data_IF_617390472139
#
_entry.id   IF_617390472139
#
_cell.length_a   1.000
_cell.length_b   1.000
_cell.length_c   1.000
_cell.angle_alpha   90.00
_cell.angle_beta   90.00
_cell.angle_gamma   90.00
#
_symmetry.space_group_name_H-M   'P 1'
#
loop_
_entity.id
_entity.type
_entity.pdbx_description
1 polymer ?
#
# COMPACT_ATOMS: atom_id res chain seq x y z
N UNK A 1 6.63 -21.91 -32.16
CA UNK A 1 6.30 -21.62 -30.70
C UNK A 1 5.66 -22.87 -29.91
N UNK A 2 5.35 -22.90 -28.64
CA UNK A 2 4.31 -23.41 -28.03
C UNK A 2 2.96 -23.03 -28.39
N UNK A 3 2.58 -21.98 -29.29
CA UNK A 3 1.47 -21.62 -29.82
C UNK A 3 0.75 -22.62 -30.97
N UNK A 4 1.74 -22.62 -32.31
CA UNK A 4 1.27 -23.38 -33.33
C UNK A 4 1.08 -25.28 -32.55
N UNK A 5 1.42 -25.30 -31.53
CA UNK A 5 1.16 -26.76 -30.68
C UNK A 5 -0.21 -26.69 -30.19
N UNK A 6 -0.48 -25.22 -29.57
CA UNK A 6 -1.85 -25.54 -29.07
C UNK A 6 -2.87 -25.67 -29.81
N UNK A 7 -2.59 -24.98 -31.13
CA UNK A 7 -3.93 -24.82 -32.29
C UNK A 7 -3.90 -26.49 -33.01
N UNK A 8 -3.01 -27.27 -32.57
CA UNK A 8 -3.00 -28.61 -33.41
C UNK A 8 -2.94 -29.59 -32.49
N UNK A 9 -2.50 -29.45 -31.65
CA UNK A 9 -2.11 -30.55 -30.05
C UNK A 9 -2.83 -29.92 -28.66
N UNK A 10 -3.77 -31.04 -28.46
CA UNK A 10 -4.31 -30.38 -27.24
C UNK A 10 -6.06 -31.14 -26.85
N UNK A 11 -7.07 -30.24 -26.35
CA UNK A 11 -8.92 -30.55 -25.92
C UNK A 11 -9.04 -29.75 -27.11
N UNK A 12 -8.61 -28.45 -27.42
CA UNK A 12 -9.23 -27.79 -28.38
C UNK A 12 -9.06 -27.92 -30.22
N UNK A 13 -7.57 -28.73 -29.99
CA UNK A 13 -7.43 -28.44 -31.72
C UNK A 13 -8.96 -29.78 -32.46
N UNK A 14 -9.30 -29.61 -33.35
CA UNK A 14 -10.03 -30.38 -34.30
C UNK A 14 -9.34 -32.03 -34.43
N UNK A 15 -8.41 -31.98 -34.46
CA UNK A 15 -7.46 -33.37 -34.72
C UNK A 15 -7.47 -34.28 -33.21
N UNK A 16 -7.89 -33.53 -32.22
CA UNK A 16 -8.12 -34.03 -30.81
C UNK A 16 -9.95 -34.11 -30.91
N UNK A 17 -10.73 -33.46 -31.62
CA UNK A 17 -12.27 -33.74 -31.52
C UNK A 17 -12.39 -32.24 -30.63
N UNK A 18 -11.96 -31.04 -30.56
CA UNK A 18 -12.14 -29.45 -30.47
C UNK A 18 -12.45 -29.23 -31.59
N UNK A 19 -12.40 -27.56 -31.37
CA UNK A 19 -13.37 -26.81 -32.29
C UNK A 19 -12.26 -25.78 -32.85
N UNK A 20 -10.93 -25.96 -32.80
CA UNK A 20 -9.95 -25.29 -33.39
C UNK A 20 -9.12 -25.87 -34.30
N UNK A 21 -8.62 -25.22 -35.64
CA UNK A 21 -7.77 -25.13 -36.39
C UNK A 21 -6.62 -24.31 -36.61
N UNK A 22 -7.09 -23.33 -35.69
CA UNK A 22 -5.75 -22.19 -35.69
C UNK A 22 -6.39 -21.52 -34.34
N UNK A 23 -5.15 -21.53 -33.44
CA UNK A 23 -5.17 -20.93 -31.86
C UNK A 23 -5.27 -19.27 -31.98
N UNK A 24 -5.28 -18.85 -32.70
CA UNK A 24 -5.76 -17.13 -33.44
C UNK A 24 -7.48 -17.20 -33.09
N UNK A 25 -8.33 -18.41 -32.93
CA UNK A 25 -9.66 -18.44 -33.30
C UNK A 25 -10.04 -18.08 -31.25
N UNK A 26 -8.99 -18.83 -30.73
CA UNK A 26 -9.95 -19.39 -28.81
C UNK A 26 -10.77 -18.69 -28.47
N UNK A 27 -10.37 -17.45 -28.34
CA UNK A 27 -11.25 -16.92 -27.94
C UNK A 27 -12.91 -15.97 -28.72
N UNK A 28 -12.78 -16.68 -30.27
CA UNK A 28 -13.72 -15.97 -31.14
C UNK A 28 -15.01 -17.44 -31.25
N UNK A 29 -14.47 -18.36 -30.92
CA UNK A 29 -14.85 -19.65 -31.24
C UNK A 29 -15.55 -20.07 -29.58
N UNK A 30 -17.11 -20.16 -29.71
CA UNK A 30 -18.02 -19.94 -28.29
C UNK A 30 -17.61 -21.55 -27.48
N UNK A 31 -17.60 -22.37 -28.47
CA UNK A 31 -17.45 -23.71 -28.26
C UNK A 31 -16.00 -23.89 -27.37
N UNK A 32 -14.91 -23.07 -27.21
CA UNK A 32 -13.42 -23.05 -26.41
C UNK A 32 -14.39 -22.69 -25.36
N UNK A 33 -15.21 -21.71 -24.68
CA UNK A 33 -15.21 -21.62 -23.37
C UNK A 33 -16.19 -22.56 -22.38
N UNK A 34 -16.98 -23.30 -23.38
CA UNK A 34 -17.78 -24.66 -22.62
C UNK A 34 -16.35 -25.72 -22.34
N UNK A 35 -15.59 -25.81 -23.40
CA UNK A 35 -14.48 -26.80 -23.52
C UNK A 35 -13.59 -25.99 -21.69
N UNK A 36 -13.51 -24.86 -21.48
CA UNK A 36 -12.78 -24.39 -20.63
C UNK A 36 -13.73 -24.51 -19.18
N UNK A 37 -15.16 -24.13 -19.17
CA UNK A 37 -16.00 -24.24 -18.07
C UNK A 37 -15.79 -25.83 -17.61
N UNK A 38 -15.87 -26.72 -18.63
CA UNK A 38 -16.07 -28.34 -18.00
C UNK A 38 -14.55 -28.53 -17.40
N UNK A 39 -13.20 -27.94 -18.05
CA UNK A 39 -12.12 -28.19 -17.53
C UNK A 39 -11.96 -27.70 -16.06
N UNK A 40 -12.63 -26.60 -15.76
CA UNK A 40 -12.40 -25.60 -14.94
C UNK A 40 -13.44 -26.35 -13.44
N UNK A 41 -14.47 -27.21 -13.93
CA UNK A 41 -15.45 -27.85 -12.67
C UNK A 41 -14.59 -29.69 -12.81
N UNK A 42 -13.83 -29.58 -13.39
CA UNK A 42 -13.05 -30.43 -13.02
C UNK A 42 -11.55 -30.36 -12.33
N UNK A 43 -10.74 -29.53 -12.48
CA UNK A 43 -9.93 -29.10 -11.46
C UNK A 43 -10.19 -28.48 -10.31
N UNK A 44 -11.51 -27.44 -10.18
CA UNK A 44 -11.99 -27.46 -8.52
C UNK A 44 -12.56 -28.80 -8.29
N UNK A 45 -13.25 -29.73 -9.22
CA UNK A 45 -13.65 -30.81 -8.43
C UNK A 45 -12.12 -31.69 -7.62
N UNK A 46 -11.13 -31.39 -8.22
CA UNK A 46 -9.62 -32.22 -8.26
C UNK A 46 -9.11 -31.93 -7.22
N UNK A 47 -9.34 -30.26 -7.12
CA UNK A 47 -8.68 -29.65 -5.44
C UNK A 47 -9.68 -29.50 -4.17
N UNK A 48 -10.71 -29.33 -4.43
CA UNK A 48 -11.42 -29.82 -3.27
C UNK A 48 -11.46 -31.29 -2.79
N UNK A 49 -10.78 -32.40 -3.54
CA UNK A 49 -10.81 -33.59 -2.81
C UNK A 49 -9.33 -33.75 -2.14
N UNK A 50 -8.56 -32.73 -2.56
CA UNK A 50 -7.13 -32.91 -2.04
C UNK A 50 -7.21 -32.48 -0.63
N UNK A 51 -6.16 -33.31 0.31
CA UNK A 51 -5.88 -33.02 1.59
C UNK A 51 -5.20 -31.72 1.85
N UNK A 52 -5.19 -30.70 1.02
CA UNK A 52 -4.56 -29.24 1.02
C UNK A 52 -5.48 -28.70 0.04
N UNK A 53 -6.99 -28.75 -0.01
CA UNK A 53 -8.04 -27.77 -0.35
C UNK A 53 -7.78 -26.55 0.44
N UNK A 54 -7.28 -26.33 1.47
CA UNK A 54 -7.49 -25.09 2.46
C UNK A 54 -6.06 -24.43 2.04
N UNK A 55 -5.16 -25.01 1.00
CA UNK A 55 -4.22 -24.35 0.92
C UNK A 55 -3.68 -23.45 -0.54
N UNK A 56 -5.20 -23.78 -1.13
CA UNK A 56 -5.66 -22.88 -2.23
C UNK A 56 -5.94 -21.72 -1.82
N UNK A 57 -5.72 -20.61 -2.49
CA UNK A 57 -6.03 -19.19 -2.48
C UNK A 57 -7.34 -18.58 -3.31
N UNK A 58 -6.90 -18.81 -4.53
CA UNK A 58 -7.97 -18.79 -5.48
C UNK A 58 -8.04 -18.93 -7.17
N UNK A 59 -8.52 -19.00 -8.30
CA UNK A 59 -7.97 -19.52 -9.44
C UNK A 59 -7.59 -18.39 -10.27
N UNK A 60 -6.68 -18.50 -11.09
CA UNK A 60 -6.36 -17.46 -12.22
C UNK A 60 -6.63 -18.81 -13.43
N UNK A 61 -8.03 -18.70 -14.24
CA UNK A 61 -7.99 -19.33 -15.05
C UNK A 61 -7.70 -19.32 -16.49
N UNK A 62 -6.87 -18.06 -17.34
CA UNK A 62 -5.80 -18.17 -18.14
C UNK A 62 -5.10 -17.01 -18.28
N UNK A 63 -3.96 -17.41 -17.16
CA UNK A 63 -2.18 -16.36 -17.10
C UNK A 63 -2.48 -15.66 -18.24
N UNK A 64 -2.30 -13.87 -18.10
CA UNK A 64 -1.87 -13.49 -19.11
C UNK A 64 -2.98 -13.24 -20.72
N UNK A 65 -4.25 -12.99 -20.38
CA UNK A 65 -5.13 -13.73 -21.40
C UNK A 65 -5.31 -12.64 -22.48
N UNK A 66 -4.97 -11.25 -22.48
CA UNK A 66 -4.34 -9.82 -22.76
C UNK A 66 -3.26 -10.41 -23.61
N UNK A 67 -2.50 -11.16 -23.99
CA UNK A 67 -1.08 -11.31 -24.52
C UNK A 67 -1.33 -11.19 -26.02
N UNK A 68 -0.17 -10.76 -26.81
CA UNK A 68 -0.03 -10.97 -28.06
C UNK A 68 0.87 -12.15 -28.35
N UNK A 69 1.82 -13.06 -27.49
CA UNK A 69 2.31 -13.60 -27.85
C UNK A 69 1.51 -15.21 -28.14
N UNK A 70 0.77 -15.82 -27.65
CA UNK A 70 0.09 -16.81 -28.11
C UNK A 70 -1.43 -17.03 -28.87
N UNK A 71 -1.88 -15.59 -28.73
CA UNK A 71 -2.74 -15.14 -29.69
C UNK A 71 -3.43 -13.86 -30.20
N UNK A 72 -3.38 -13.98 -31.99
CA UNK A 72 -3.60 -12.44 -32.51
C UNK A 72 -4.98 -12.95 -33.87
N UNK A 73 -5.79 -12.50 -33.29
CA UNK A 73 -7.14 -12.95 -34.59
C UNK A 73 -6.90 -12.11 -35.06
N UNK A 74 -7.10 -12.22 -36.37
CA UNK A 74 -7.66 -11.04 -37.72
C UNK A 74 -8.48 -10.01 -37.87
N UNK A 75 -9.64 -10.43 -36.84
CA UNK A 75 -10.64 -9.26 -36.63
C UNK A 75 -9.88 -8.35 -35.99
N UNK A 76 -8.76 -8.49 -35.35
CA UNK A 76 -8.25 -6.94 -34.60
C UNK A 76 -7.45 -6.53 -35.50
N UNK A 77 -6.56 -7.19 -36.68
CA UNK A 77 -6.03 -6.06 -37.60
C UNK A 77 -6.66 -4.44 -38.08
N UNK A 78 -7.96 -4.45 -38.30
CA UNK A 78 -8.87 -3.47 -39.00
C UNK A 78 -8.34 -1.74 -37.93
N UNK A 79 -8.25 -2.62 -36.71
CA UNK A 79 -8.30 -1.77 -35.76
C UNK A 79 -6.92 -1.07 -34.86
N UNK A 80 -6.29 0.06 -34.85
CA UNK A 80 -5.19 -0.16 -34.05
C UNK A 80 -4.81 -0.13 -32.55
N UNK A 81 -6.02 -0.34 -32.27
CA UNK A 81 -6.16 -0.72 -30.38
C UNK A 81 -6.70 -2.40 -30.59
N UNK A 82 -6.95 -3.06 -31.52
CA UNK A 82 -7.66 -4.12 -31.82
C UNK A 82 -9.21 -4.52 -30.56
N UNK A 83 -9.29 -3.50 -30.58
CA UNK A 83 -11.32 -3.16 -29.81
C UNK A 83 -11.76 -4.20 -29.90
N UNK A 84 -12.58 -4.63 -31.34
CA UNK A 84 -12.93 -5.80 -31.66
C UNK A 84 -12.68 -7.16 -31.15
N UNK A 85 -11.51 -7.64 -31.27
CA UNK A 85 -11.08 -8.34 -30.81
C UNK A 85 -11.20 -8.56 -29.25
N UNK A 86 -10.85 -7.69 -28.66
CA UNK A 86 -10.73 -7.46 -27.18
C UNK A 86 -12.17 -7.41 -26.17
N UNK A 87 -12.66 -7.14 -27.29
CA UNK A 87 -14.14 -6.96 -26.94
C UNK A 87 -14.62 -8.59 -26.17
N UNK A 88 -14.37 -9.72 -27.44
CA UNK A 88 -14.40 -11.08 -27.09
C UNK A 88 -14.16 -11.91 -26.34
N UNK A 89 -12.50 -11.02 -26.23
CA UNK A 89 -11.64 -12.00 -24.93
C UNK A 89 -12.05 -11.30 -24.10
N UNK A 90 -12.70 -10.16 -23.80
CA UNK A 90 -13.43 -9.80 -22.25
C UNK A 90 -14.36 -9.94 -22.07
N UNK A 91 -15.24 -10.81 -22.80
CA UNK A 91 -16.79 -11.35 -22.63
C UNK A 91 -16.32 -12.87 -22.29
N UNK A 92 -15.42 -13.24 -23.08
CA UNK A 92 -15.19 -14.73 -22.65
C UNK A 92 -14.07 -15.01 -21.78
N UNK A 93 -13.50 -14.03 -20.88
CA UNK A 93 -12.78 -14.46 -19.63
C UNK A 93 -13.42 -13.93 -18.70
N UNK A 94 -14.71 -12.91 -18.74
CA UNK A 94 -15.23 -12.39 -17.24
C UNK A 94 -16.48 -13.49 -17.19
N UNK A 95 -16.31 -14.31 -18.10
CA UNK A 95 -17.84 -15.54 -17.84
C UNK A 95 -17.40 -16.63 -17.73
N UNK A 96 -16.22 -16.85 -18.26
CA UNK A 96 -15.34 -18.09 -17.39
C UNK A 96 -15.29 -17.82 -16.06
N UNK A 97 -14.62 -16.63 -15.58
CA UNK A 97 -14.95 -15.98 -14.17
C UNK A 97 -15.92 -15.99 -13.45
N UNK A 98 -16.99 -15.57 -13.78
CA UNK A 98 -18.15 -16.15 -13.08
C UNK A 98 -18.67 -17.07 -13.62
N UNK A 99 -18.15 -18.30 -13.84
CA UNK A 99 -18.64 -19.86 -13.89
C UNK A 99 -17.81 -19.95 -12.61
N UNK A 100 -16.51 -19.91 -12.72
CA UNK A 100 -16.12 -20.28 -11.67
C UNK A 100 -16.15 -20.05 -9.86
N UNK A 101 -16.24 -18.68 -10.12
CA UNK A 101 -17.68 -18.68 -8.75
C UNK A 101 -18.11 -18.82 -8.35
N UNK A 102 -19.33 -19.06 -9.28
CA UNK A 102 -20.21 -20.01 -9.37
C UNK A 102 -19.68 -21.18 -8.33
N UNK A 103 -19.32 -22.31 -8.67
CA UNK A 103 -18.96 -23.28 -9.02
C UNK A 103 -17.95 -23.35 -7.25
N UNK A 104 -17.48 -22.80 -6.95
CA UNK A 104 -16.22 -22.58 -5.86
C UNK A 104 -16.24 -20.97 -5.31
N UNK A 105 -17.25 -20.32 -4.43
CA UNK A 105 -17.15 -19.31 -3.93
C UNK A 105 -16.92 -19.29 -2.67
N UNK A 106 -15.72 -20.33 -2.35
CA UNK A 106 -14.98 -20.60 -0.95
C UNK A 106 -13.39 -19.72 -1.53
N UNK A 107 -13.31 -19.54 -2.62
CA UNK A 107 -12.26 -19.26 -3.33
C UNK A 107 -12.01 -18.19 -4.24
N UNK A 108 -11.37 -17.19 -3.93
CA UNK A 108 -10.65 -16.36 -4.96
C UNK A 108 -10.81 -16.39 -6.37
N UNK A 109 -11.64 -15.35 -7.22
CA UNK A 109 -11.14 -15.56 -8.55
C UNK A 109 -10.27 -14.10 -9.23
N UNK A 110 -9.16 -14.71 -9.86
CA UNK A 110 -8.07 -13.77 -10.18
C UNK A 110 -8.07 -13.30 -11.35
N UNK A 111 -7.90 -11.79 -11.68
CA UNK A 111 -7.42 -11.42 -13.20
C UNK A 111 -6.25 -11.10 -13.57
N UNK A 112 -5.77 -11.94 -14.28
CA UNK A 112 -4.36 -11.71 -14.88
C UNK A 112 -3.92 -10.82 -15.65
N UNK A 113 -3.49 -10.19 -15.95
CA UNK A 113 -2.99 -9.08 -17.41
C UNK A 113 -1.63 -8.87 -17.22
N UNK A 114 -1.25 -8.34 -18.58
CA UNK A 114 -0.05 -8.20 -19.01
C UNK A 114 -0.09 -6.93 -19.48
N UNK A 115 -1.14 -6.07 -19.37
CA UNK A 115 -1.35 -5.13 -19.87
C UNK A 115 -1.30 -3.86 -18.60
N UNK A 116 0.06 -2.62 -18.46
CA UNK A 116 -0.02 -1.92 -17.72
C UNK A 116 -1.16 -1.03 -16.82
N UNK A 117 -1.48 -0.21 -18.48
CA UNK A 117 -2.44 0.59 -18.13
C UNK A 117 -3.68 0.01 -19.27
N UNK A 118 -4.18 -0.80 -18.53
CA UNK A 118 -5.96 -1.00 -19.45
C UNK A 118 -6.93 -0.14 -19.81
N UNK A 119 -7.17 -0.62 -21.04
CA UNK A 119 -8.12 0.36 -21.44
C UNK A 119 -8.90 -0.03 -22.56
N UNK A 120 -10.15 0.55 -22.96
CA UNK A 120 -11.42 0.52 -23.71
C UNK A 120 -12.09 -1.34 -23.41
N UNK A 121 -12.09 -2.48 -23.80
CA UNK A 121 -12.42 -3.84 -23.07
C UNK A 121 -11.59 -4.16 -22.26
N UNK A 122 -10.33 -3.89 -22.06
CA UNK A 122 -9.45 -4.57 -21.16
C UNK A 122 -10.27 -3.62 -19.81
N UNK A 123 -10.07 -2.82 -19.41
CA UNK A 123 -10.36 -2.17 -18.32
C UNK A 123 -11.77 -2.56 -17.84
N UNK A 124 -12.46 -2.79 -19.09
CA UNK A 124 -14.03 -3.05 -18.80
C UNK A 124 -14.09 -4.46 -17.96
N UNK A 125 -13.09 -5.32 -18.34
CA UNK A 125 -13.16 -6.84 -17.79
C UNK A 125 -11.84 -6.57 -16.60
N UNK A 126 -11.07 -6.30 -16.82
CA UNK A 126 -10.79 -6.51 -14.98
C UNK A 126 -10.60 -5.08 -14.27
N UNK A 127 -10.69 -4.12 -14.29
CA UNK A 127 -10.87 -2.87 -13.33
C UNK A 127 -12.87 -2.80 -13.03
N UNK A 128 -13.49 -2.97 -14.00
CA UNK A 128 -15.15 -2.97 -13.79
C UNK A 128 -15.77 -4.11 -13.19
N UNK A 129 -15.31 -5.36 -14.01
CA UNK A 129 -15.81 -6.39 -13.69
C UNK A 129 -16.22 -6.54 -12.85
N UNK A 130 -17.35 -7.13 -11.98
CA UNK A 130 -17.37 -7.84 -10.60
C UNK A 130 -17.59 -9.52 -10.59
N UNK A 131 -17.27 -9.85 -11.40
CA UNK A 131 -16.76 -11.62 -10.91
C UNK A 131 -15.34 -12.31 -10.89
N UNK A 132 -14.56 -11.02 -10.53
CA UNK A 132 -13.33 -10.81 -9.92
C UNK A 132 -13.19 -10.50 -9.01
N UNK A 133 -12.08 -11.03 -7.70
CA UNK A 133 -12.29 -11.06 -6.53
C UNK A 133 -11.06 -10.68 -6.11
N UNK A 134 -9.86 -10.89 -6.81
CA UNK A 134 -8.66 -10.27 -7.03
C UNK A 134 -8.28 -9.61 -8.45
N UNK A 135 -7.21 -8.25 -8.10
CA UNK A 135 -6.79 -8.05 -9.84
C UNK A 135 -5.07 -8.52 -9.78
N UNK A 136 -4.59 -9.43 -10.65
CA UNK A 136 -3.69 -9.70 -10.70
C UNK A 136 -2.50 -8.89 -11.69
N UNK A 137 -2.31 -7.70 -11.71
CA UNK A 137 -2.11 -7.01 -12.85
C UNK A 137 0.20 -7.87 -12.85
N UNK A 138 0.40 -8.24 -14.28
CA UNK A 138 1.79 -8.45 -14.24
C UNK A 138 2.23 -7.34 -14.47
N UNK A 139 3.06 -6.55 -13.66
CA UNK A 139 3.88 -5.44 -13.97
C UNK A 139 5.45 -5.60 -14.16
N UNK A 140 5.55 -5.93 -15.68
CA UNK A 140 6.91 -5.87 -16.59
C UNK A 140 7.22 -4.51 -17.13
N UNK A 141 7.99 -3.70 -15.94
CA UNK A 141 8.70 -2.81 -16.42
C UNK A 141 9.76 -2.79 -16.78
N UNK A 142 10.01 -1.93 -17.97
CA UNK A 142 11.64 -1.69 -18.75
C UNK A 142 12.72 -2.03 -17.61
N UNK A 143 12.57 -1.23 -16.30
CA UNK A 143 13.54 -1.50 -15.72
C UNK A 143 13.64 -2.52 -14.78
N UNK A 144 12.83 -3.21 -14.37
CA UNK A 144 12.42 -4.41 -13.94
C UNK A 144 12.84 -5.63 -14.83
N UNK A 145 12.58 -5.57 -15.99
CA UNK A 145 12.37 -6.67 -17.35
C UNK A 145 13.89 -6.41 -17.50
N UNK A 146 14.42 -5.15 -17.39
CA UNK A 146 16.16 -5.04 -18.26
C UNK A 146 16.61 -4.45 -17.47
N UNK A 147 17.37 -4.39 -16.42
CA UNK A 147 17.95 -3.79 -15.28
C UNK A 147 19.09 -4.00 -15.88
N UNK A 148 19.77 -4.77 -16.61
CA UNK A 148 21.10 -4.85 -17.60
C UNK A 148 20.76 -3.61 -18.40
N UNK A 149 19.89 -2.80 -19.10
CA UNK A 149 20.36 -1.76 -20.02
C UNK A 149 19.87 -0.59 -19.23
N UNK A 150 19.42 -0.76 -17.81
CA UNK A 150 19.74 1.01 -17.14
C UNK A 150 20.92 1.51 -16.53
N UNK A 151 20.99 2.64 -17.12
CA UNK A 151 22.80 3.34 -16.63
C UNK A 151 22.81 3.92 -15.07
N UNK A 152 21.32 3.55 -14.73
CA UNK A 152 21.67 4.12 -13.79
C UNK A 152 22.39 3.51 -12.51
N UNK A 153 23.48 4.68 -11.77
CA UNK A 153 24.12 4.06 -10.51
C UNK A 153 23.38 3.11 -9.58
N UNK A 154 22.39 3.54 -8.82
CA UNK A 154 21.59 2.98 -8.24
C UNK A 154 20.13 2.13 -9.07
N UNK A 155 20.73 1.26 -9.70
CA UNK A 155 19.10 0.72 -10.13
C UNK A 155 18.15 -0.06 -9.81
N UNK A 156 18.05 0.39 -8.36
CA UNK A 156 17.07 -0.04 -7.66
C UNK A 156 15.61 0.85 -7.40
N UNK A 157 16.11 2.13 -7.80
CA UNK A 157 15.56 3.52 -7.54
C UNK A 157 13.98 3.32 -8.85
N UNK A 158 14.50 3.19 -10.24
CA UNK A 158 13.43 3.23 -10.94
C UNK A 158 12.41 2.22 -10.82
N UNK A 159 12.65 1.14 -11.01
CA UNK A 159 11.74 -0.14 -10.71
C UNK A 159 10.70 0.00 -9.66
N UNK A 160 11.32 0.76 -8.06
CA UNK A 160 10.67 1.31 -7.19
C UNK A 160 9.35 2.45 -7.62
N UNK A 161 10.07 3.24 -8.83
CA UNK A 161 9.40 4.72 -8.76
C UNK A 161 7.85 3.97 -9.88
N UNK A 162 8.39 3.26 -11.19
CA UNK A 162 7.57 2.51 -11.99
C UNK A 162 6.47 1.51 -11.44
N UNK A 163 6.89 0.75 -10.37
CA UNK A 163 5.86 -0.08 -9.81
C UNK A 163 5.21 0.35 -8.72
N UNK A 164 5.82 1.39 -8.17
CA UNK A 164 4.98 2.03 -7.01
C UNK A 164 3.46 3.08 -7.82
N UNK A 165 3.90 3.74 -9.24
CA UNK A 165 3.70 4.43 -10.18
C UNK A 165 2.30 3.40 -10.54
N UNK A 166 2.49 2.19 -10.75
CA UNK A 166 1.44 1.49 -11.61
C UNK A 166 0.53 0.72 -10.33
N UNK A 167 1.41 0.34 -9.09
CA UNK A 167 0.20 0.10 -8.12
C UNK A 167 -1.03 1.34 -8.11
N UNK A 168 -0.28 3.01 -7.97
CA UNK A 168 -1.27 3.49 -7.26
C UNK A 168 -2.14 3.84 -8.74
N UNK A 169 -2.07 3.47 -10.12
CA UNK A 169 -3.37 3.88 -10.94
C UNK A 169 -4.08 2.55 -10.78
N UNK A 170 -3.79 1.45 -10.62
CA UNK A 170 -4.07 0.11 -10.56
C UNK A 170 -5.18 0.47 -9.46
N UNK A 171 -4.93 1.07 -8.12
CA UNK A 171 -5.57 1.52 -6.87
C UNK A 171 -6.61 2.20 -7.29
N UNK A 172 -6.51 3.14 -8.13
CA UNK A 172 -7.21 4.47 -8.33
C UNK A 172 -7.77 4.30 -9.75
N UNK A 173 -7.93 3.26 -10.29
CA UNK A 173 -8.97 3.37 -11.24
C UNK A 173 -9.89 2.17 -11.66
N UNK A 174 -9.88 1.30 -10.59
CA UNK A 174 -10.92 0.28 -10.24
C UNK A 174 -12.29 0.79 -9.69
N UNK A 175 -13.31 0.39 -9.96
CA UNK A 175 -14.51 1.13 -9.57
C UNK A 175 -15.01 0.48 -8.21
N UNK A 176 -14.28 -0.07 -7.57
CA UNK A 176 -14.22 -0.77 -6.17
C UNK A 176 -13.37 -1.09 -5.12
N UNK A 177 -12.50 -1.76 -4.25
CA UNK A 177 -11.75 -2.13 -3.27
C UNK A 177 -11.22 -3.15 -3.25
N UNK A 178 -11.14 -4.23 -4.20
CA UNK A 178 -10.44 -5.37 -4.37
C UNK A 178 -9.23 -5.31 -4.59
N UNK A 179 -8.62 -6.42 -3.31
CA UNK A 179 -7.10 -5.98 -3.50
C UNK A 179 -6.18 -6.48 -4.86
N UNK A 180 -5.48 -5.55 -5.15
CA UNK A 180 -4.52 -5.76 -6.40
C UNK A 180 -3.13 -6.44 -5.89
N UNK A 181 -3.37 -7.89 -6.51
CA UNK A 181 -1.80 -8.25 -6.41
C UNK A 181 -0.71 -8.32 -7.41
N UNK A 182 0.52 -7.86 -7.70
CA UNK A 182 1.49 -8.02 -8.37
C UNK A 182 1.44 -9.20 -8.72
N UNK A 183 0.45 -9.61 -9.93
CA UNK A 183 0.92 -11.47 -10.40
C UNK A 183 1.63 -11.75 -10.96
N UNK A 184 2.84 -11.21 -11.51
CA UNK A 184 3.85 -11.43 -12.03
C UNK A 184 5.24 -10.20 -12.17
N UNK A 185 6.12 -10.66 -12.27
CA UNK A 185 7.13 -9.30 -12.40
C UNK A 185 8.80 -10.06 -12.51
N UNK A 186 9.98 -9.18 -13.13
CA UNK A 186 10.92 -9.77 -13.13
C UNK A 186 12.02 -9.66 -14.49
N UNK A 187 12.41 -10.31 -14.72
CA UNK A 187 13.56 -10.51 -15.70
C UNK A 187 12.90 -11.19 -17.11
N UNK A 188 12.71 -11.22 -18.42
CA UNK A 188 12.78 -11.99 -19.95
C UNK A 188 13.72 -12.12 -20.47
N UNK A 189 13.68 -13.05 -21.52
CA UNK A 189 14.36 -13.00 -22.33
C UNK A 189 14.95 -12.14 -23.60
N UNK A 190 13.54 -11.52 -23.99
CA UNK A 190 13.65 -10.67 -25.15
C UNK A 190 14.73 -9.43 -25.37
N UNK A 191 15.31 -8.96 -24.03
CA UNK A 191 15.71 -7.89 -24.40
C UNK A 191 17.24 -7.84 -23.86
N UNK A 192 17.54 -9.35 -23.06
CA UNK A 192 18.84 -9.56 -22.49
C UNK A 192 20.60 -9.95 -23.74
N UNK A 193 21.45 -9.39 -23.29
CA UNK A 193 22.59 -10.25 -24.62
C UNK A 193 22.00 -11.17 -24.60
N UNK A 194 22.36 -11.89 -25.87
CA UNK A 194 22.51 -13.23 -25.89
C UNK A 194 20.95 -14.11 -25.33
N UNK A 195 19.93 -13.39 -25.33
CA UNK A 195 18.42 -13.65 -24.93
C UNK A 195 18.68 -14.62 -23.19
N UNK A 196 20.14 -14.31 -22.65
CA UNK A 196 19.94 -14.99 -21.54
C UNK A 196 20.14 -13.92 -20.34
N UNK A 197 18.96 -13.86 -19.60
CA UNK A 197 19.18 -13.21 -18.12
C UNK A 197 19.84 -14.12 -17.34
N UNK A 198 21.21 -13.78 -17.16
CA UNK A 198 22.46 -13.79 -16.15
C UNK A 198 22.85 -12.76 -15.27
N UNK A 199 23.29 -13.57 -14.16
CA UNK A 199 24.18 -12.21 -13.49
C UNK A 199 25.74 -12.12 -13.95
N UNK A 200 25.99 -11.06 -14.26
CA UNK A 200 27.19 -10.48 -14.93
C UNK A 200 28.04 -9.72 -14.57
N UNK A 201 29.19 -9.04 -14.35
CA UNK A 201 29.93 -8.17 -14.14
C UNK A 201 29.44 -6.81 -14.15
N UNK A 202 27.82 -6.99 -15.39
CA UNK A 202 27.41 -5.61 -15.78
C UNK A 202 26.15 -5.49 -15.13
N UNK A 203 25.69 -6.39 -14.46
CA UNK A 203 24.15 -7.10 -13.63
C UNK A 203 24.63 -7.92 -12.67
N UNK A 204 24.88 -7.75 -11.02
CA UNK A 204 25.32 -8.97 -10.31
C UNK A 204 23.64 -9.07 -9.36
N UNK A 205 23.99 -10.11 -8.98
CA UNK A 205 22.97 -10.41 -7.97
C UNK A 205 22.72 -9.74 -6.94
N UNK A 206 23.47 -8.67 -6.20
CA UNK A 206 23.11 -8.28 -5.14
C UNK A 206 22.43 -6.67 -5.44
N UNK A 207 22.38 -6.51 -6.88
CA UNK A 207 21.64 -5.26 -7.63
C UNK A 207 20.34 -6.00 -7.68
N UNK A 208 20.31 -7.57 -7.93
CA UNK A 208 18.75 -7.83 -8.20
C UNK A 208 17.82 -8.03 -6.93
N UNK A 209 18.79 -8.10 -5.32
CA UNK A 209 18.39 -8.36 -4.23
C UNK A 209 17.85 -6.96 -3.84
N UNK A 210 18.48 -6.11 -4.40
CA UNK A 210 18.41 -4.38 -4.05
C UNK A 210 16.70 -3.84 -4.75
N UNK A 211 16.90 -4.12 -5.91
CA UNK A 211 15.56 -4.26 -7.23
C UNK A 211 13.94 -4.68 -6.57
N UNK A 212 14.67 -6.40 -5.99
CA UNK A 212 13.42 -7.05 -5.22
C UNK A 212 12.83 -6.21 -3.90
N UNK A 213 14.08 -5.50 -3.31
CA UNK A 213 13.42 -4.90 -1.74
C UNK A 213 12.91 -3.96 -2.00
N UNK A 214 13.30 -2.80 -3.03
CA UNK A 214 12.30 -2.13 -3.70
C UNK A 214 10.89 -1.92 -4.30
N UNK A 215 11.25 -2.95 -5.30
CA UNK A 215 9.75 -3.49 -6.05
C UNK A 215 8.85 -3.97 -4.73
N UNK A 216 8.76 -4.95 -4.27
CA UNK A 216 8.30 -4.72 -3.26
C UNK A 216 7.69 -3.61 -2.40
N UNK A 217 8.48 -3.27 -1.28
CA UNK A 217 8.04 -2.15 -0.65
C UNK A 217 7.43 -0.83 -1.09
N UNK A 218 7.78 -0.88 -2.73
CA UNK A 218 6.94 0.20 -3.53
C UNK A 218 5.86 -0.30 -3.92
N UNK A 219 5.70 -1.34 -4.02
CA UNK A 219 4.61 -1.71 -4.56
C UNK A 219 3.56 -2.43 -3.18
N UNK A 220 4.04 -2.60 -1.93
CA UNK A 220 3.35 -2.65 -0.95
C UNK A 220 2.45 -1.25 -0.46
N UNK A 221 3.23 -0.51 -0.28
CA UNK A 221 3.30 1.01 0.07
C UNK A 221 2.03 1.65 -1.13
N UNK A 222 2.16 1.30 -2.13
CA UNK A 222 1.28 1.81 -3.17
C UNK A 222 -0.04 1.06 -3.18
N UNK A 223 -0.31 0.16 -2.25
CA UNK A 223 -1.67 -0.34 -1.87
C UNK A 223 -2.13 -1.86 -2.50
N UNK A 224 -0.92 -2.54 -3.06
CA UNK A 224 -0.86 -4.07 -3.58
C UNK A 224 -0.90 -4.84 -2.06
N UNK A 225 -1.47 -6.36 -2.37
CA UNK A 225 -1.89 -6.95 -1.41
C UNK A 225 -0.18 -8.21 -1.41
N UNK A 226 0.54 -8.00 -0.46
CA UNK A 226 1.99 -8.54 -0.62
C UNK A 226 3.24 -8.15 -1.36
N UNK A 227 3.90 -8.94 -1.35
CA UNK A 227 5.53 -9.37 -2.46
C UNK A 227 5.22 -9.28 -3.87
N UNK A 228 4.15 -9.40 -4.77
CA UNK A 228 3.75 -10.15 -6.20
C UNK A 228 4.63 -11.23 -6.48
N UNK A 229 4.51 -11.85 -7.30
CA UNK A 229 5.53 -13.20 -7.66
C UNK A 229 7.12 -12.80 -8.56
N UNK A 230 7.69 -12.88 -7.95
CA UNK A 230 9.13 -12.54 -9.18
C UNK A 230 9.30 -14.10 -9.80
N UNK A 231 9.16 -13.43 -11.26
CA UNK A 231 9.59 -14.87 -12.13
C UNK A 231 11.05 -15.35 -11.54
N UNK A 232 11.92 -16.71 -11.70
CA UNK A 232 12.32 -17.40 -11.86
C UNK A 232 13.10 -17.22 -12.79
N UNK A 233 13.86 -16.40 -13.15
CA UNK A 233 14.13 -16.84 -14.92
C UNK A 233 15.82 -17.41 -14.74
N UNK A 234 16.42 -17.42 -15.71
CA UNK A 234 17.45 -17.83 -15.92
C UNK A 234 19.06 -17.44 -15.08
N UNK A 235 18.62 -16.24 -14.38
CA UNK A 235 19.84 -15.45 -13.84
C UNK A 235 19.36 -16.18 -11.99
N UNK A 236 18.20 -16.97 -11.60
CA UNK A 236 18.38 -17.78 -10.73
C UNK A 236 18.81 -19.06 -10.92
N UNK A 237 19.11 -19.73 -11.99
CA UNK A 237 19.38 -20.77 -12.70
C UNK A 237 20.71 -21.48 -11.56
N UNK A 238 21.18 -20.91 -11.15
CA UNK A 238 22.28 -21.21 -10.01
C UNK A 238 21.44 -21.58 -8.38
N UNK A 239 20.44 -21.14 -8.26
CA UNK A 239 19.88 -21.37 -6.91
C UNK A 239 18.66 -22.31 -7.53
N UNK A 240 18.56 -22.87 -8.45
CA UNK A 240 17.55 -23.88 -8.83
C UNK A 240 16.23 -22.98 -9.23
N UNK A 241 15.99 -22.21 -9.36
CA UNK A 241 14.94 -21.30 -10.17
C UNK A 241 14.31 -21.14 -8.93
N UNK A 242 15.17 -20.72 -8.06
CA UNK A 242 14.21 -20.05 -6.61
C UNK A 242 15.00 -18.82 -5.85
N UNK A 243 14.00 -18.27 -5.12
CA UNK A 243 14.67 -16.67 -4.46
C UNK A 243 15.78 -16.99 -3.90
N UNK A 244 17.06 -15.89 -3.96
CA UNK A 244 18.10 -16.19 -2.94
C UNK A 244 17.91 -15.66 -1.61
N UNK A 245 18.42 -15.96 -0.94
CA UNK A 245 18.33 -15.77 0.54
C UNK A 245 17.98 -15.01 1.12
N UNK A 246 18.66 -13.54 0.38
CA UNK A 246 18.38 -12.33 0.85
C UNK A 246 17.14 -11.44 0.58
N UNK A 247 16.55 -12.31 -0.61
CA UNK A 247 14.81 -11.96 -1.18
C UNK A 247 14.25 -12.78 -0.39
N UNK A 248 14.47 -13.98 -0.44
CA UNK A 248 13.33 -14.32 1.33
C UNK A 248 13.54 -13.86 2.14
N UNK A 249 14.95 -13.34 2.70
CA UNK A 249 14.65 -12.63 4.21
C UNK A 249 13.98 -11.12 4.16
N UNK A 250 13.81 -10.61 2.57
CA UNK A 250 13.24 -9.45 2.67
C UNK A 250 11.86 -9.75 2.72
N UNK A 251 11.06 -10.92 2.17
CA UNK A 251 9.82 -11.62 2.37
C UNK A 251 9.42 -11.84 3.88
N UNK A 252 10.34 -12.06 4.58
CA UNK A 252 10.74 -12.03 6.26
C UNK A 252 10.55 -10.78 7.01
N UNK A 253 11.18 -9.72 6.39
CA UNK A 253 10.88 -8.57 7.03
C UNK A 253 9.72 -7.92 6.96
N UNK A 254 9.48 -8.05 5.49
CA UNK A 254 8.00 -7.79 4.93
C UNK A 254 6.84 -8.46 6.37
N UNK A 255 6.80 -9.55 6.34
CA UNK A 255 5.96 -10.63 7.22
C UNK A 255 6.09 -9.71 9.11
N UNK A 256 7.21 -9.80 8.93
CA UNK A 256 7.58 -8.79 10.71
C UNK A 256 7.23 -7.95 10.80
N UNK A 257 7.65 -6.66 9.55
CA UNK A 257 6.53 -5.19 9.48
C UNK A 257 4.82 -5.40 9.83
N UNK A 258 4.49 -6.64 8.87
CA UNK A 258 2.92 -6.96 8.54
C UNK A 258 2.60 -7.24 10.01
N UNK A 259 2.83 -8.49 10.18
CA UNK A 259 2.34 -9.16 11.72
C UNK A 259 3.28 -8.28 13.14
N UNK A 260 3.85 -7.37 13.13
CA UNK A 260 4.82 -6.97 14.37
C UNK A 260 3.25 -6.23 15.23
N UNK A 261 3.14 -6.25 16.41
CA UNK A 261 2.26 -6.06 17.38
C UNK A 261 2.72 -4.82 17.92
N UNK A 262 3.75 -4.22 18.03
CA UNK A 262 4.10 -2.54 18.31
C UNK A 262 3.49 -1.53 18.19
N UNK A 263 2.85 -1.50 16.66
CA UNK A 263 2.14 -0.75 16.23
C UNK A 263 1.08 -1.88 15.17
N UNK A 264 0.19 -2.33 15.55
CA UNK A 264 -0.87 -2.94 14.39
C UNK A 264 -1.76 -2.07 13.65
N UNK A 265 -1.70 -2.29 12.29
CA UNK A 265 -2.51 -2.03 11.19
C UNK A 265 -3.76 -3.37 11.04
N UNK A 266 -4.78 -2.66 11.48
CA UNK A 266 -6.03 -3.41 10.62
C UNK A 266 -6.40 -3.27 9.39
N UNK A 267 -5.80 -4.39 9.15
CA UNK A 267 -5.93 -5.04 7.63
C UNK A 267 -6.95 -5.30 7.27
N UNK A 268 -7.89 -5.79 8.02
CA UNK A 268 -9.30 -6.74 7.87
C UNK A 268 -10.32 -5.52 7.44
N UNK A 269 -9.83 -3.84 7.94
CA UNK A 269 -11.04 -2.93 7.79
C UNK A 269 -10.36 -1.88 6.80
N UNK A 270 -9.14 -2.10 6.17
CA UNK A 270 -8.43 -1.32 6.02
C UNK A 270 -8.54 -0.85 4.19
N UNK A 271 -9.56 0.66 4.66
CA UNK A 271 -9.93 0.97 2.72
C UNK A 271 -8.82 1.78 2.73
N UNK A 272 -7.87 1.41 1.92
CA UNK A 272 -6.78 1.99 1.31
C UNK A 272 -6.72 2.89 0.50
N UNK A 273 -6.45 3.70 0.64
CA UNK A 273 -6.56 5.04 -0.55
C UNK A 273 -5.27 5.27 -0.55
N UNK A 274 -4.82 6.02 -2.11
CA UNK A 274 -3.41 5.84 -2.61
C UNK A 274 -2.89 8.03 -1.51
N UNK A 275 -1.78 8.24 -1.41
CA UNK A 275 -1.24 9.07 -0.51
C UNK A 275 -0.47 9.87 -1.68
N UNK A 276 -1.10 9.67 -3.06
CA UNK A 276 0.08 10.36 -4.22
C UNK A 276 0.11 12.02 -4.04
N UNK A 277 0.65 12.29 -4.32
CA UNK A 277 0.21 14.00 -4.02
C UNK A 277 0.24 14.76 -2.45
N UNK A 278 0.31 13.88 -1.76
CA UNK A 278 -0.03 13.97 -0.02
C UNK A 278 0.87 13.41 0.60
N UNK A 279 1.88 13.19 0.40
CA UNK A 279 3.60 12.62 1.29
C UNK A 279 4.51 14.15 0.66
N UNK A 280 5.06 14.27 1.68
CA UNK A 280 6.25 14.97 1.23
C UNK A 280 7.84 14.59 2.36
N UNK A 281 9.06 14.58 1.71
CA UNK A 281 10.30 14.68 2.33
C UNK A 281 10.97 15.68 2.12
N UNK A 282 11.23 16.18 3.29
CA UNK A 282 12.46 17.27 2.91
C UNK A 282 13.65 16.80 3.71
N UNK A 283 15.06 16.54 2.80
CA UNK A 283 16.34 16.32 3.45
C UNK A 283 17.05 17.39 2.83
N UNK A 284 17.78 17.65 3.26
CA UNK A 284 18.60 18.66 2.85
C UNK A 284 19.96 17.99 1.87
N UNK A 285 19.92 18.96 0.47
CA UNK A 285 20.67 18.01 -0.08
C UNK A 285 20.71 16.27 -1.11
N UNK A 286 19.76 15.61 -0.33
CA UNK A 286 19.00 14.51 -1.06
C UNK A 286 17.17 14.49 -1.66
N UNK A 287 17.39 13.98 -2.42
CA UNK A 287 15.78 13.15 -3.12
C UNK A 287 15.31 12.41 -2.47
N UNK A 288 14.38 11.85 -1.83
CA UNK A 288 13.44 11.11 -1.25
C UNK A 288 12.04 10.77 -1.95
N UNK A 289 12.17 9.59 -2.76
CA UNK A 289 10.93 9.13 -3.27
C UNK A 289 9.54 8.61 -2.43
N UNK A 290 8.73 9.02 -2.09
CA UNK A 290 7.45 8.29 -0.93
C UNK A 290 6.44 7.39 -1.64
N UNK A 291 6.27 6.38 -1.63
CA UNK A 291 4.63 6.39 -1.78
C UNK A 291 4.02 5.92 -0.43
N UNK A 292 2.65 5.95 -0.49
CA UNK A 292 2.01 4.79 0.68
C UNK A 292 0.49 5.11 0.86
N UNK A 293 0.00 4.19 1.59
CA UNK A 293 -1.76 4.27 1.67
C UNK A 293 -2.15 4.46 2.62
N UNK A 294 -3.43 5.12 3.26
CA UNK A 294 -4.17 5.05 4.20
C UNK A 294 -5.98 5.30 3.99
N UNK A 295 -6.36 4.91 5.11
CA UNK A 295 -7.80 5.37 5.74
C UNK A 295 -8.22 6.12 6.29
N UNK A 296 -6.94 7.11 6.31
CA UNK A 296 -7.37 8.41 7.33
C UNK A 296 -6.60 8.04 8.99
N UNK A 297 -7.27 6.85 9.23
CA UNK A 297 -6.77 6.11 10.33
C UNK A 297 -5.81 5.72 10.69
N UNK A 298 -5.08 4.96 9.57
CA UNK A 298 -4.25 4.39 9.84
C UNK A 298 -3.32 4.41 8.67
N UNK A 299 -2.03 3.80 8.40
CA UNK A 299 -1.44 3.41 6.44
C UNK A 299 -0.15 2.93 6.84
N UNK A 300 0.72 3.14 5.90
CA UNK A 300 1.56 2.38 5.15
C UNK A 300 2.74 3.33 4.52
N UNK A 301 3.73 4.09 4.42
CA UNK A 301 3.89 4.92 3.42
C UNK A 301 5.98 3.66 3.43
N UNK A 302 6.44 4.00 2.05
CA UNK A 302 7.66 3.77 1.74
C UNK A 302 8.66 4.93 1.18
N UNK A 303 9.69 5.00 1.79
CA UNK A 303 10.70 6.25 1.55
C UNK A 303 12.04 5.81 1.14
N UNK A 304 12.44 6.21 0.15
CA UNK A 304 13.43 5.68 -0.51
C UNK A 304 14.34 6.55 -1.22
N UNK A 305 15.76 7.08 -0.61
CA UNK A 305 16.66 7.50 -1.00
C UNK A 305 17.67 7.39 -2.37
N UNK A 306 16.96 8.42 -3.22
CA UNK A 306 17.43 7.90 -4.78
C UNK A 306 19.05 8.11 -4.30
N UNK A 307 19.57 7.10 -4.59
CA UNK A 307 21.12 7.10 -5.09
C UNK A 307 21.70 7.49 -5.71
N UNK A 308 20.75 7.69 -6.98
CA UNK A 308 21.43 8.45 -8.58
C UNK A 308 21.45 9.76 -7.98
N UNK A 309 20.87 10.27 -7.22
CA UNK A 309 21.08 11.96 -6.68
C UNK A 309 22.40 12.17 -5.95
N UNK A 310 22.20 11.22 -4.53
CA UNK A 310 23.01 10.87 -3.41
C UNK A 310 22.96 10.30 -2.71
N UNK A 311 24.08 9.79 -2.34
CA UNK A 311 24.05 8.59 -1.62
C UNK A 311 24.92 9.06 -0.25
N UNK A 312 24.65 7.61 0.84
CA UNK A 312 24.82 7.97 2.32
C UNK A 312 23.99 8.13 3.38
N UNK A 313 24.12 9.13 4.95
CA UNK A 313 23.38 8.47 5.87
C UNK A 313 22.60 10.10 5.27
N UNK A 314 20.83 9.86 5.95
CA UNK A 314 19.72 10.96 6.02
C UNK A 314 20.43 10.98 7.32
N UNK A 315 20.67 12.37 7.92
CA UNK A 315 20.01 12.52 9.53
C UNK A 315 19.58 14.04 9.56
N UNK A 316 18.53 14.58 8.53
CA UNK A 316 18.05 15.81 9.00
C UNK A 316 16.78 15.81 8.23
N UNK A 317 16.34 14.93 8.02
CA UNK A 317 14.84 14.52 7.32
C UNK A 317 13.41 15.16 8.01
N UNK A 318 12.34 15.40 7.19
CA UNK A 318 11.61 15.88 7.75
C UNK A 318 10.17 14.89 6.95
N UNK A 319 9.32 13.89 7.48
CA UNK A 319 8.51 13.36 6.49
C UNK A 319 6.63 14.21 6.72
N UNK A 320 5.90 14.38 5.70
CA UNK A 320 4.87 14.78 5.90
C UNK A 320 3.56 14.21 5.24
N UNK A 321 2.78 13.58 6.08
CA UNK A 321 1.14 13.37 5.32
C UNK A 321 0.06 14.03 5.14
N UNK A 322 -0.04 14.49 4.06
CA UNK A 322 -1.41 15.26 4.41
C UNK A 322 -2.57 14.59 4.37
N UNK A 323 -4.18 15.06 4.93
CA UNK A 323 -5.38 14.39 4.68
C UNK A 323 -5.86 13.23 5.61
N UNK A 324 -5.10 13.32 6.50
CA UNK A 324 -5.31 12.29 7.90
C UNK A 324 -6.70 12.75 8.55
N UNK A 325 -6.67 12.04 9.81
CA UNK A 325 -8.01 12.37 10.34
C UNK A 325 -7.71 13.66 10.95
N UNK A 326 -8.20 14.53 11.21
CA UNK A 326 -7.80 15.92 12.17
C UNK A 326 -8.28 15.85 13.55
N UNK A 327 -7.42 16.40 14.70
CA UNK A 327 -7.11 16.08 15.81
C UNK A 327 -7.15 15.26 16.39
N UNK A 328 -6.41 14.35 16.05
CA UNK A 328 -6.01 12.67 16.20
C UNK A 328 -4.23 12.63 16.43
N UNK A 329 -3.82 11.71 17.54
CA UNK A 329 -2.47 11.59 17.98
C UNK A 329 -2.69 10.49 17.62
N UNK A 330 -1.49 10.35 16.38
CA UNK A 330 -0.69 9.31 15.77
C UNK A 330 0.15 8.58 16.72
N UNK A 331 0.60 7.01 16.59
CA UNK A 331 1.42 6.57 16.85
C UNK A 331 2.27 6.19 15.36
N UNK A 332 4.21 5.89 15.35
CA UNK A 332 4.56 6.16 13.89
C UNK A 332 5.72 5.34 14.29
N UNK A 333 5.73 4.48 13.63
CA UNK A 333 7.04 3.45 13.51
C UNK A 333 7.58 3.30 12.28
N UNK A 334 9.03 3.20 12.38
CA UNK A 334 10.05 3.33 11.31
C UNK A 334 10.75 2.17 11.05
N UNK A 335 10.88 1.62 10.03
CA UNK A 335 11.09 0.12 9.45
C UNK A 335 12.36 0.61 8.43
N UNK A 336 13.81 -0.25 9.27
CA UNK A 336 14.40 -0.65 7.94
C UNK A 336 14.04 -1.82 7.33
N UNK A 337 14.20 -1.43 6.03
CA UNK A 337 13.32 -2.45 4.59
C UNK A 337 14.31 -3.80 4.03
N UNK A 338 15.64 -3.86 5.08
CA UNK A 338 16.70 -4.52 4.60
C UNK A 338 16.22 -6.16 4.53
N UNK A 339 17.08 -7.47 4.50
CA UNK A 339 16.70 -8.22 4.89
C UNK A 339 16.69 -8.42 5.94
N UNK A 340 15.73 -9.47 6.69
CA UNK A 340 15.94 -10.22 7.97
C UNK A 340 15.95 -9.43 9.38
N UNK A 341 15.26 -7.80 8.87
CA UNK A 341 14.79 -7.01 9.76
C UNK A 341 13.84 -7.68 10.59
N UNK A 342 13.07 -7.35 11.72
CA UNK A 342 12.09 -7.93 12.88
C UNK A 342 11.23 -6.81 13.43
N UNK A 343 11.89 -5.82 13.99
CA UNK A 343 11.89 -4.80 14.78
C UNK A 343 11.97 -3.10 14.33
N UNK A 344 10.83 -2.41 14.51
CA UNK A 344 10.95 -0.56 14.37
C UNK A 344 12.15 -0.27 15.07
N UNK A 345 13.45 0.51 13.81
CA UNK A 345 14.70 1.95 14.07
C UNK A 345 14.28 2.43 15.01
N UNK A 346 13.00 3.26 14.84
CA UNK A 346 12.41 3.73 15.44
C UNK A 346 10.71 3.74 16.14
N UNK A 347 10.19 4.52 17.32
CA UNK A 347 9.01 4.77 17.15
C UNK A 347 9.08 5.93 17.68
N UNK A 348 7.53 6.73 17.27
CA UNK A 348 7.23 8.15 17.73
C UNK A 348 6.00 8.00 18.41
N UNK A 349 5.43 8.40 19.53
CA UNK A 349 4.25 8.29 20.51
C UNK A 349 3.29 9.24 20.22
N UNK A 350 2.09 9.39 19.77
CA UNK A 350 1.08 10.79 19.70
C UNK A 350 1.47 11.72 19.71
N UNK A 351 1.90 12.01 18.21
CA UNK A 351 2.56 12.80 17.48
C UNK A 351 0.61 13.66 17.01
N UNK A 352 0.87 14.79 17.05
CA UNK A 352 -0.76 15.27 16.34
C UNK A 352 -0.98 16.08 15.20
N UNK A 353 -1.96 15.45 15.02
CA UNK A 353 -2.37 15.70 13.34
C UNK A 353 -3.49 16.88 13.58
N UNK A 354 -3.39 17.68 13.55
CA UNK A 354 -4.29 19.04 13.86
C UNK A 354 -5.09 19.34 13.15
N UNK A 355 -4.84 19.92 11.65
CA UNK A 355 -5.20 20.37 10.47
C UNK A 355 -5.48 18.86 9.57
N UNK A 356 -5.36 17.73 10.08
CA UNK A 356 -4.74 16.50 9.43
C UNK A 356 -3.64 16.10 8.56
N UNK A 357 -2.46 17.08 8.95
CA UNK A 357 -1.28 17.05 8.52
C UNK A 357 -0.40 16.50 9.78
N UNK A 358 0.28 15.19 9.44
CA UNK A 358 1.34 14.09 10.38
C UNK A 358 2.53 15.15 10.03
N UNK A 359 3.27 15.84 10.60
CA UNK A 359 4.57 15.94 10.00
C UNK A 359 5.64 15.63 11.40
N UNK A 360 6.28 14.47 11.00
CA UNK A 360 7.49 13.77 11.92
C UNK A 360 8.61 13.95 11.81
N UNK A 361 10.13 13.99 12.27
CA UNK A 361 11.23 13.92 11.76
C UNK A 361 11.74 12.65 11.66
N UNK A 362 12.32 12.36 10.55
CA UNK A 362 12.86 10.94 10.22
C UNK A 362 14.12 10.53 11.00
N UNK A 363 13.90 9.26 11.76
CA UNK A 363 15.43 9.16 12.06
C UNK A 363 16.61 8.19 10.85
N UNK A 364 17.71 8.28 11.13
CA UNK A 364 18.69 8.77 10.33
C UNK A 364 18.95 7.36 9.36
N UNK A 365 18.49 7.01 7.76
CA UNK A 365 18.78 6.20 7.40
C UNK A 365 19.70 6.38 5.73
N UNK A 366 20.42 5.21 5.29
CA UNK A 366 20.93 5.38 4.30
C UNK A 366 20.38 4.94 2.37
N UNK A 367 19.70 3.84 2.82
CA UNK A 367 18.95 3.61 1.90
C UNK A 367 17.10 3.94 1.45
N UNK A 368 16.68 3.25 2.63
CA UNK A 368 14.71 3.25 2.47
C UNK A 368 14.29 3.31 3.52
N UNK A 369 13.62 3.65 3.72
CA UNK A 369 12.43 3.08 5.24
C UNK A 369 11.12 2.44 4.89
N UNK A 370 10.57 2.01 5.80
CA UNK A 370 9.10 1.38 5.36
C UNK A 370 8.32 2.20 7.01
N UNK A 371 7.67 2.75 7.03
CA UNK A 371 6.73 3.49 7.82
C UNK A 371 5.31 3.25 7.99
N UNK A 372 4.71 3.02 9.35
CA UNK A 372 3.60 2.43 9.89
C UNK A 372 2.68 3.63 10.85
N UNK A 373 1.73 3.89 10.61
CA UNK A 373 1.03 5.11 11.32
C UNK A 373 -0.27 4.54 11.93
N UNK A 374 -0.84 5.05 13.12
CA UNK A 374 -1.98 4.53 13.48
C UNK A 374 -2.05 5.64 14.37
N UNK A 375 -3.91 6.24 14.05
CA UNK A 375 -4.29 6.97 15.11
C UNK A 375 -4.50 6.39 16.28
N UNK A 376 -4.50 6.86 17.73
CA UNK A 376 -4.93 6.26 18.67
C UNK A 376 -6.63 5.91 19.09
N UNK A 377 -6.93 5.19 19.26
CA UNK A 377 -8.00 4.86 19.20
C UNK A 377 -8.56 6.27 20.79
N UNK A 378 -10.04 7.04 19.72
CA UNK A 378 -10.35 7.59 20.81
C UNK A 378 -11.05 7.19 21.91
N UNK A 379 -10.58 6.80 23.31
CA UNK A 379 -11.17 6.26 24.08
C UNK A 379 -12.45 6.67 24.61
N UNK A 380 -13.56 6.86 24.05
CA UNK A 380 -14.77 7.64 24.32
C UNK A 380 -14.81 9.24 24.98
N UNK A 381 -14.24 9.57 24.81
CA UNK A 381 -14.10 11.09 24.89
C UNK A 381 -13.26 11.53 23.78
N UNK A 382 -13.55 12.22 22.61
CA UNK A 382 -13.34 12.89 21.74
C UNK A 382 -12.41 14.33 22.61
N UNK A 383 -11.02 14.02 22.51
CA UNK A 383 -10.17 14.89 22.64
C UNK A 383 -10.47 15.88 22.34
N UNK A 384 -11.40 17.09 23.17
CA UNK A 384 -11.41 18.61 22.56
C UNK A 384 -10.47 19.15 22.67
N UNK A 385 -9.02 19.42 22.28
CA UNK A 385 -8.01 20.30 22.08
C UNK A 385 -8.43 21.75 21.68
N UNK A 386 -7.97 22.82 22.71
CA UNK A 386 -8.39 24.12 22.36
C UNK A 386 -7.31 24.93 22.94
N UNK A 387 -7.36 26.14 22.32
CA UNK A 387 -6.32 26.62 22.88
C UNK A 387 -6.69 28.55 23.16
N UNK A 388 -5.91 29.46 23.68
CA UNK A 388 -6.16 30.70 23.48
C UNK A 388 -4.56 31.09 23.93
N UNK A 389 -4.80 32.40 23.05
CA UNK A 389 -3.33 33.83 23.29
C UNK A 389 -3.42 34.04 24.62
N UNK A 390 -2.21 34.22 25.32
CA UNK A 390 -2.01 34.74 26.53
C UNK A 390 -1.19 35.24 26.74
N UNK A 391 -0.95 37.07 26.65
CA UNK A 391 0.21 37.42 26.31
C UNK A 391 0.99 37.39 25.11
N UNK A 392 1.96 36.70 25.69
CA UNK A 392 3.44 36.31 24.23
C UNK A 392 3.70 34.54 24.17
N UNK A 393 2.41 33.88 25.00
CA UNK A 393 2.67 32.03 24.85
C UNK A 393 0.52 32.13 24.59
N UNK A 394 1.19 30.71 23.74
CA UNK A 394 -0.16 29.72 23.46
C UNK A 394 -0.07 28.66 24.85
N UNK A 395 -1.59 29.02 24.78
CA UNK A 395 -2.36 28.12 25.98
C UNK A 395 -3.15 26.74 25.19
N UNK A 396 -2.71 25.60 25.27
CA UNK A 396 -3.30 24.89 24.56
C UNK A 396 -3.93 23.86 25.65
N UNK A 397 -5.45 23.46 25.77
CA UNK A 397 -5.69 22.50 26.34
C UNK A 397 -5.81 21.23 26.03
N UNK A 398 -5.69 20.18 26.40
CA UNK A 398 -6.50 18.62 26.29
C UNK A 398 -7.03 18.08 27.06
N UNK A 399 -7.15 17.10 26.97
CA UNK A 399 -8.04 15.78 28.00
C UNK A 399 -6.62 15.08 28.26
N UNK A 400 -6.87 14.44 30.01
CA UNK A 400 -5.68 13.96 30.06
C UNK A 400 -6.20 12.47 29.68
N UNK A 401 -5.87 11.30 29.94
CA UNK A 401 -6.05 9.98 30.44
C UNK A 401 -7.78 9.57 31.17
N UNK A 402 -8.07 10.62 32.30
CA UNK A 402 -9.12 10.19 32.95
C UNK A 402 -9.56 11.17 32.74
N UNK A 403 -9.93 12.16 31.58
CA UNK A 403 -11.13 12.77 30.96
C UNK A 403 -10.67 14.47 31.99
N UNK A 404 -10.05 14.66 32.81
CA UNK A 404 -9.09 15.78 33.48
C UNK A 404 -8.57 17.02 32.72
N UNK A 405 -9.10 17.99 32.30
CA UNK A 405 -8.29 19.69 31.11
C UNK A 405 -6.47 18.94 32.48
N UNK A 406 -5.73 19.21 31.03
CA UNK A 406 -4.51 20.04 31.11
C UNK A 406 -3.89 20.63 30.50
N UNK A 407 -3.09 21.60 30.76
CA UNK A 407 -2.86 22.60 29.69
C UNK A 407 -0.96 22.58 29.10
N UNK A 408 -0.75 22.62 27.89
CA UNK A 408 0.30 22.95 27.19
C UNK A 408 0.44 24.27 27.26
N UNK A 409 1.45 24.82 28.01
CA UNK A 409 1.81 26.34 27.82
C UNK A 409 3.09 26.38 26.72
N UNK A 410 2.95 26.91 25.59
CA UNK A 410 3.94 27.32 25.06
C UNK A 410 4.41 28.89 24.98
N UNK A 411 5.75 29.28 24.89
CA UNK A 411 6.34 30.71 25.62
C UNK A 411 6.30 31.15 23.82
N UNK A 412 6.83 32.60 24.00
CA UNK A 412 7.50 32.97 22.98
C UNK A 412 8.66 32.40 21.74
N UNK A 413 9.16 31.69 22.74
CA UNK A 413 10.41 30.98 22.09
C UNK A 413 9.87 29.54 21.56
N UNK A 414 9.11 29.23 21.88
CA UNK A 414 8.83 28.06 21.63
C UNK A 414 8.82 26.85 22.76
N UNK A 415 8.97 27.14 24.06
CA UNK A 415 9.17 26.24 24.35
C UNK A 415 8.45 26.24 25.52
N UNK A 416 8.22 24.63 25.91
CA UNK A 416 7.11 24.08 26.29
C UNK A 416 6.30 23.64 27.45
N UNK A 417 5.81 23.75 28.47
CA UNK A 417 5.60 23.53 29.32
C UNK A 417 4.05 22.91 30.06
N UNK A 418 3.56 22.03 30.61
CA UNK A 418 3.22 20.68 31.03
C UNK A 418 2.14 21.60 32.14
N UNK A 419 1.10 21.78 32.34
CA UNK A 419 0.46 21.91 34.01
C UNK A 419 -0.94 20.90 33.85
N UNK A 420 -0.98 20.59 34.88
CA UNK A 420 -1.65 19.39 35.46
C UNK A 420 -3.02 20.20 36.33
N UNK A 421 -4.33 21.08 35.24
CA UNK A 421 -5.09 22.10 35.57
C UNK A 421 -6.07 21.47 36.46
N UNK A 422 -6.13 20.67 36.04
CA UNK A 422 -7.40 19.72 37.64
C UNK A 422 -6.47 19.83 38.89
N UNK A 423 -5.59 18.91 39.12
CA UNK A 423 -4.90 18.58 40.58
C UNK A 423 -5.02 20.41 40.78
N UNK A 424 -4.02 21.28 40.01
CA UNK A 424 -3.62 22.23 40.63
C UNK A 424 -4.93 23.69 40.88
N UNK A 425 -6.06 22.66 40.03
CA UNK A 425 -7.32 23.95 40.62
C UNK A 425 -8.75 23.15 41.51
N UNK A 426 -7.87 21.94 41.72
CA UNK A 426 -8.56 21.57 42.70
C UNK A 426 -10.03 20.30 42.28
N UNK A 427 -9.99 20.11 40.91
CA UNK A 427 -11.18 19.77 40.17
C UNK A 427 -11.07 18.31 39.73
N UNK A 428 -12.21 17.61 39.93
CA UNK A 428 -11.81 16.00 39.96
C UNK A 428 -12.92 15.45 39.19
N UNK A 429 -13.84 16.15 38.70
CA UNK A 429 -14.93 15.78 37.32
C UNK A 429 -14.03 15.24 36.02
N UNK A 430 -14.93 15.30 35.20
CA UNK A 430 -14.35 14.23 33.95
C UNK A 430 -15.14 15.27 32.72
N UNK A 431 -14.87 16.16 31.69
CA UNK A 431 -15.10 17.01 31.07
C UNK A 431 -15.31 16.42 29.66
N UNK A 432 -16.29 16.66 29.11
CA UNK A 432 -17.31 16.61 27.89
C UNK A 432 -17.36 17.59 27.02
N UNK A 433 -16.93 18.50 27.19
CA UNK A 433 -16.86 20.41 26.38
C UNK A 433 -16.06 21.20 27.06
N UNK A 434 -15.19 21.99 26.22
CA UNK A 434 -14.13 23.05 26.89
C UNK A 434 -14.28 23.90 26.33
N UNK A 435 -14.21 25.53 26.16
CA UNK A 435 -13.74 25.99 25.42
C UNK A 435 -12.53 27.22 26.73
N UNK A 436 -11.47 27.78 25.92
CA UNK A 436 -10.72 28.92 26.68
C UNK A 436 -11.28 30.27 26.18
N UNK A 437 -11.02 31.11 26.66
CA UNK A 437 -10.73 32.99 26.50
C UNK A 437 -10.35 33.50 27.78
N UNK A 438 -9.40 34.31 27.16
CA UNK A 438 -8.39 35.27 28.32
C UNK A 438 -9.72 37.09 28.36
N UNK A 439 -9.47 37.40 29.78
CA UNK A 439 -9.89 38.39 29.83
C UNK A 439 -9.00 39.59 29.90
N UNK A 440 -9.20 41.02 30.19
CA UNK A 440 -8.21 42.24 29.96
C UNK A 440 -7.27 42.09 30.85
N UNK A 441 -7.08 42.06 31.71
CA UNK A 441 -6.17 41.72 33.25
C UNK A 441 -5.24 40.53 32.91
N UNK A 442 -4.96 39.98 32.06
CA UNK A 442 -4.45 38.67 31.46
C UNK A 442 -4.49 37.20 32.00
N UNK A 443 -5.81 37.25 32.54
CA UNK A 443 -6.11 35.58 33.33
C UNK A 443 -6.50 34.70 32.13
N UNK A 444 -5.93 33.63 32.18
CA UNK A 444 -6.64 32.43 31.30
C UNK A 444 -7.96 31.67 31.85
N UNK A 445 -8.75 31.29 31.37
CA UNK A 445 -10.31 30.63 31.63
C UNK A 445 -10.46 30.04 30.71
N UNK A 446 -10.96 28.50 31.29
CA UNK A 446 -11.39 27.52 30.85
C UNK A 446 -13.09 27.47 31.28
N UNK A 447 -14.08 27.21 30.60
CA UNK A 447 -15.05 27.34 30.70
C UNK A 447 -15.43 25.68 30.00
N UNK A 448 -15.91 24.67 30.94
CA UNK A 448 -16.35 23.45 30.70
C UNK A 448 -17.36 22.85 31.46
N UNK A 449 -17.99 21.74 30.56
CA UNK A 449 -19.30 21.19 30.97
C UNK A 449 -18.42 19.53 31.48
N UNK A 450 -19.00 19.01 32.56
CA UNK A 450 -18.77 17.75 33.09
C UNK A 450 -19.76 17.08 32.82
N UNK A 451 -19.42 15.42 33.02
CA UNK A 451 -20.43 14.33 32.73
C UNK A 451 -21.43 14.43 33.76
N UNK A 452 -21.59 15.38 34.95
CA UNK A 452 -22.71 15.58 35.27
C UNK A 452 -23.90 16.53 34.79
N UNK A 453 -23.54 17.19 33.80
CA UNK A 453 -23.84 18.78 33.28
C UNK A 453 -23.54 20.08 34.43
N UNK A 454 -22.55 20.09 35.11
CA UNK A 454 -22.23 21.21 35.96
C UNK A 454 -21.20 21.98 34.99
N UNK A 455 -21.76 23.30 35.02
CA UNK A 455 -20.72 24.06 34.28
C UNK A 455 -19.54 24.44 35.09
N UNK A 456 -18.85 24.32 35.10
CA UNK A 456 -17.03 24.77 35.71
C UNK A 456 -16.48 25.71 35.01
N UNK A 457 -15.91 26.92 36.08
CA UNK A 457 -15.11 27.69 35.09
C UNK A 457 -13.74 27.49 35.93
N UNK A 458 -12.53 26.98 35.21
CA UNK A 458 -11.38 27.08 35.75
C UNK A 458 -10.64 28.53 35.26
N UNK A 459 -9.90 29.23 36.27
CA UNK A 459 -9.21 30.47 35.96
C UNK A 459 -8.09 30.27 36.56
N UNK A 460 -6.72 30.54 36.26
CA UNK A 460 -5.61 30.99 36.29
C UNK A 460 -4.52 31.83 35.56
N UNK A 461 -3.47 32.18 36.29
CA UNK A 461 -2.31 32.39 35.63
C UNK A 461 -1.29 31.59 34.87
N UNK A 462 -1.48 31.09 33.47
CA UNK A 462 -0.38 30.12 33.46
C UNK A 462 0.62 30.49 33.33
N UNK A 463 1.49 31.38 33.56
CA UNK A 463 2.63 31.86 33.52
C UNK A 463 3.07 31.18 34.53
N UNK A 464 2.71 31.13 35.71
CA UNK A 464 2.67 31.33 37.48
C UNK A 464 2.70 29.85 37.54
N UNK A 465 1.71 28.98 36.75
CA UNK A 465 1.21 28.07 37.07
C UNK A 465 0.01 27.89 38.07
N UNK A 466 -0.56 28.66 38.07
CA UNK A 466 -1.71 28.97 39.61
C UNK A 466 -2.70 29.04 38.68
N UNK A 467 -3.96 28.25 39.13
CA UNK A 467 -5.43 27.66 38.56
C UNK A 467 -6.22 27.74 40.11
N UNK A 468 -7.62 27.76 39.67
CA UNK A 468 -8.87 27.68 40.46
C UNK A 468 -9.80 27.70 40.29
N UNK A 469 -10.97 26.68 40.58
CA UNK A 469 -12.25 26.26 40.18
C UNK A 469 -13.25 26.75 40.77
N UNK A 470 -14.43 26.71 40.05
CA UNK A 470 -15.52 27.01 40.96
C UNK A 470 -16.50 26.54 39.78
N UNK A 471 -17.36 26.10 40.09
CA UNK A 471 -18.95 25.82 40.08
C UNK A 471 -19.75 26.65 39.78
N UNK A 472 -20.37 27.02 38.80
CA UNK A 472 -21.11 28.29 38.41
C UNK A 472 -22.32 27.85 38.24
N UNK A 473 -22.81 26.43 38.21
CA UNK A 473 -24.66 25.46 37.86
C UNK A 473 -25.09 25.83 38.97
#
# INVERSE_FOLDING_TARGET
SYDEAFGQEGPWATNFGGPLTDINEFFQTPETLDIAKDRMDQVIAWANQSPFADHILGWEPVSEWDSYEWTLNAEGEAEAGRETEFRRRAQWITELAGHIQQQDPDHLVMSSTIVRDPRGPLARATLHSRNWDMLSPHLYTNSSEEPINNTDADRSVMPAIENGHFGGYWLTSRIDNRPILNGEWGMTRSDWPDELPQYSATYTQAEDEAIYRTVVWSGFASGQAGTGLRIAADELATNGYILTDAMRDTQLTMRSFVDSSSLEVDFSHFAARNLAGRLEVEASGRTVHAWGVSDGEQGIAYLLNDGNVATGLITDGTFTIEGLMRDRLYDVEFWSTGAGVTTPVSTLSGVFAGNGDLTVDLPAFATDLAVKFRARATSTQAQTVVSVESGTSIVAFHLGVDGQPVATVIDASGNESSQDVARLAGFTGRVVDMTPFTTDDGQVHLAMTDESHHVWLISGDAAAGTWSSRDIT
#
